data_IF_972628349448
#
_entry.id   IF_972628349448
#
_cell.length_a   1.000
_cell.length_b   1.000
_cell.length_c   1.000
_cell.angle_alpha   90.00
_cell.angle_beta   90.00
_cell.angle_gamma   90.00
#
_symmetry.space_group_name_H-M   'P 1'
#
loop_
_entity.id
_entity.type
_entity.pdbx_description
1 polymer ?
#
# COMPACT_ATOMS: atom_id res chain seq x y z
N UNK A 1 35.31 -18.05 11.22
CA UNK A 1 34.22 -17.16 10.99
C UNK A 1 33.01 -17.72 11.85
N UNK A 2 32.03 -19.11 12.10
CA UNK A 2 31.31 -19.40 12.87
C UNK A 2 31.42 -19.22 14.05
N UNK A 3 32.63 -19.59 14.46
CA UNK A 3 32.86 -19.22 16.23
C UNK A 3 32.49 -17.81 16.28
N UNK A 4 33.16 -17.39 15.96
CA UNK A 4 32.80 -15.78 16.01
C UNK A 4 31.68 -15.36 15.96
N UNK A 5 30.85 -15.58 15.05
CA UNK A 5 29.10 -15.46 15.04
C UNK A 5 28.87 -15.93 16.42
N UNK A 6 28.70 -17.28 16.58
CA UNK A 6 28.35 -17.90 17.93
C UNK A 6 28.85 -17.16 18.92
N UNK A 7 29.91 -16.85 19.62
CA UNK A 7 30.32 -15.68 20.24
C UNK A 7 29.66 -14.67 20.28
N UNK A 8 29.57 -14.08 19.48
CA UNK A 8 28.71 -12.21 19.20
C UNK A 8 27.38 -12.65 19.63
N UNK A 9 26.31 -13.76 19.02
CA UNK A 9 25.09 -14.02 19.28
C UNK A 9 24.92 -14.57 20.80
N UNK A 10 25.69 -15.00 21.25
CA UNK A 10 26.04 -15.05 23.23
C UNK A 10 26.27 -14.29 23.72
N UNK A 11 27.31 -13.16 23.60
CA UNK A 11 27.79 -11.99 23.91
C UNK A 11 26.54 -10.72 24.03
N UNK A 12 25.65 -10.82 22.79
CA UNK A 12 24.79 -10.06 22.07
C UNK A 12 23.75 -10.27 21.63
N UNK A 13 22.56 -10.94 21.77
CA UNK A 13 21.64 -11.76 21.23
C UNK A 13 21.16 -10.63 20.71
N UNK A 14 20.31 -9.55 21.54
CA UNK A 14 19.81 -8.53 20.67
C UNK A 14 20.17 -7.47 19.74
N UNK A 15 21.41 -6.98 19.64
CA UNK A 15 22.30 -6.99 18.65
C UNK A 15 22.79 -7.79 17.36
N UNK A 16 22.57 -8.89 17.45
CA UNK A 16 22.52 -9.69 15.87
C UNK A 16 21.35 -10.10 15.89
N UNK A 17 20.07 -10.01 16.33
CA UNK A 17 18.97 -10.39 16.02
C UNK A 17 18.63 -8.78 15.13
N UNK A 18 18.90 -7.48 15.60
CA UNK A 18 18.70 -5.88 14.78
C UNK A 18 19.33 -6.22 13.48
N UNK A 19 20.78 -6.91 13.71
CA UNK A 19 21.39 -6.70 12.43
C UNK A 19 21.37 -7.71 11.30
N UNK A 20 20.67 -9.05 11.95
CA UNK A 20 19.81 -9.79 10.91
C UNK A 20 18.49 -9.81 10.43
N UNK A 21 17.69 -9.07 11.06
CA UNK A 21 16.77 -8.18 10.50
C UNK A 21 17.08 -7.28 9.81
N UNK A 22 17.66 -6.23 9.95
CA UNK A 22 18.29 -4.88 9.03
C UNK A 22 19.04 -5.62 7.31
N UNK A 23 19.27 -7.02 7.78
CA UNK A 23 19.75 -7.62 6.16
C UNK A 23 18.96 -8.39 5.77
N UNK A 24 18.15 -9.58 6.55
CA UNK A 24 16.65 -9.70 6.03
C UNK A 24 16.00 -8.66 4.97
N UNK A 25 15.66 -7.89 6.31
CA UNK A 25 14.67 -6.57 5.55
C UNK A 25 15.27 -5.52 4.10
N UNK A 26 16.62 -5.86 3.87
CA UNK A 26 17.11 -5.57 3.01
C UNK A 26 16.93 -6.36 2.04
N UNK A 27 16.93 -7.01 1.44
CA UNK A 27 17.28 -8.82 0.60
C UNK A 27 15.22 -8.84 0.17
N UNK A 28 14.78 -8.75 1.49
CA UNK A 28 13.19 -9.30 1.37
C UNK A 28 12.24 -7.63 0.72
N UNK A 29 12.59 -6.38 0.97
CA UNK A 29 11.93 -5.38 0.79
C UNK A 29 12.91 -4.31 -0.35
N UNK A 30 13.74 -4.51 -0.56
CA UNK A 30 14.47 -3.70 -0.85
C UNK A 30 15.11 -4.23 -2.35
N UNK A 31 15.75 -5.42 -2.50
CA UNK A 31 16.22 -6.36 -3.33
C UNK A 31 15.71 -6.22 -4.71
N UNK A 32 15.69 -6.17 -6.07
CA UNK A 32 15.21 -6.14 -7.31
C UNK A 32 13.41 -5.03 -7.02
N UNK A 33 13.88 -4.16 -6.32
CA UNK A 33 12.05 -3.94 -6.58
C UNK A 33 11.83 -2.77 -7.50
N UNK A 34 13.18 -2.56 -8.10
CA UNK A 34 13.22 -1.49 -9.58
C UNK A 34 13.38 -2.62 -10.82
N UNK A 35 13.31 -3.96 -10.50
CA UNK A 35 13.69 -4.58 -11.96
C UNK A 35 12.28 -4.94 -12.87
N UNK A 36 10.98 -4.15 -12.84
CA UNK A 36 10.03 -4.74 -13.54
C UNK A 36 9.48 -3.48 -13.28
N UNK A 37 8.79 -3.14 -14.65
CA UNK A 37 7.81 -1.69 -14.76
C UNK A 37 6.97 -1.74 -13.55
N UNK A 38 6.20 -0.65 -13.75
CA UNK A 38 4.76 -0.26 -12.48
C UNK A 38 3.77 -0.95 -12.89
N UNK A 39 3.12 -1.49 -11.95
CA UNK A 39 2.17 -2.27 -11.98
C UNK A 39 0.66 -2.01 -12.42
N UNK A 40 0.08 -1.91 -13.55
CA UNK A 40 -1.13 -1.36 -13.57
C UNK A 40 -2.03 -1.82 -12.75
N UNK A 41 -3.27 -1.15 -12.64
CA UNK A 41 -3.65 0.22 -12.47
C UNK A 41 -3.56 1.76 -11.48
N UNK A 42 -3.48 1.18 -10.27
CA UNK A 42 -3.31 2.00 -9.36
C UNK A 42 -1.59 2.33 -9.27
N UNK A 43 -0.42 1.49 -8.99
CA UNK A 43 0.70 2.32 -8.73
C UNK A 43 1.33 3.01 -10.14
N UNK A 44 0.84 2.67 -11.63
CA UNK A 44 0.74 3.96 -12.36
C UNK A 44 -0.01 4.98 -11.92
N UNK A 45 -0.78 4.92 -11.72
CA UNK A 45 -1.65 6.64 -11.73
C UNK A 45 -1.49 7.21 -10.54
N UNK A 46 -1.08 6.45 -9.60
CA UNK A 46 -0.26 7.14 -8.12
C UNK A 46 1.23 7.51 -8.53
N UNK A 47 2.13 7.00 -9.00
CA UNK A 47 3.31 7.70 -9.83
C UNK A 47 3.34 9.00 -11.05
N UNK A 48 2.04 8.41 -11.72
CA UNK A 48 2.09 10.39 -12.13
C UNK A 48 1.49 10.83 -11.25
N UNK A 49 0.16 11.01 -10.65
CA UNK A 49 0.05 12.27 -9.77
C UNK A 49 0.70 12.69 -8.72
N UNK A 50 2.02 11.83 -8.75
CA UNK A 50 3.20 12.01 -7.58
C UNK A 50 4.01 12.93 -8.10
N UNK A 51 4.28 12.35 -9.66
CA UNK A 51 4.94 13.40 -10.47
C UNK A 51 4.49 14.74 -10.74
N UNK A 52 3.15 14.69 -10.90
CA UNK A 52 2.16 15.82 -11.01
C UNK A 52 2.84 17.50 -10.22
N UNK A 53 2.58 16.67 -9.01
CA UNK A 53 2.85 17.20 -7.77
C UNK A 53 3.70 18.52 -7.92
N UNK A 54 5.24 17.80 -8.60
CA UNK A 54 6.26 18.40 -8.50
C UNK A 54 6.53 19.78 -9.60
N UNK A 55 5.29 19.86 -10.67
CA UNK A 55 5.28 20.95 -10.93
C UNK A 55 4.03 21.69 -10.60
N UNK A 56 2.91 21.14 -9.82
CA UNK A 56 2.10 22.03 -9.38
C UNK A 56 1.65 22.09 -7.76
N UNK A 57 0.73 22.60 -7.72
CA UNK A 57 0.65 22.65 -6.09
C UNK A 57 0.34 21.87 -5.47
N UNK A 58 0.97 21.56 -4.71
CA UNK A 58 1.08 20.10 -3.41
C UNK A 58 -0.29 19.66 -2.89
N UNK A 59 -1.18 20.25 -2.76
CA UNK A 59 -2.28 20.46 -2.49
C UNK A 59 -3.42 19.79 -3.01
N UNK A 60 -3.37 19.99 -4.43
CA UNK A 60 -4.40 19.41 -5.22
C UNK A 60 -3.88 18.45 -6.24
N UNK A 61 -4.19 16.99 -6.05
CA UNK A 61 -4.11 16.22 -7.16
C UNK A 61 -4.74 15.72 -7.97
N UNK A 62 -4.05 15.73 -9.14
CA UNK A 62 -4.44 15.87 -10.87
C UNK A 62 -3.89 14.79 -10.92
N UNK A 63 -4.88 14.13 -12.20
CA UNK A 63 -4.64 13.07 -13.06
C UNK A 63 -4.73 13.80 -14.51
N UNK A 64 -3.78 13.74 -15.32
CA UNK A 64 -3.82 14.20 -16.84
C UNK A 64 -4.31 15.52 -16.66
N UNK A 65 -4.35 16.27 -15.47
CA UNK A 65 -4.97 17.61 -15.81
C UNK A 65 -6.44 17.40 -15.56
N UNK A 66 -7.22 16.72 -14.82
CA UNK A 66 -8.25 16.53 -14.16
C UNK A 66 -7.85 16.14 -12.66
N UNK A 67 -8.61 17.05 -11.81
CA UNK A 67 -8.82 16.84 -10.57
C UNK A 67 -9.05 15.40 -9.90
N UNK A 68 -8.29 14.96 -8.71
CA UNK A 68 -8.48 14.11 -8.59
C UNK A 68 -8.43 14.21 -7.06
N UNK A 69 -9.90 14.30 -6.57
CA UNK A 69 -10.46 14.39 -5.34
C UNK A 69 -10.58 13.16 -4.70
N UNK A 70 -10.53 11.93 -4.73
CA UNK A 70 -10.95 10.89 -3.92
C UNK A 70 -9.70 10.61 -2.79
N UNK A 71 -8.84 10.63 -2.81
CA UNK A 71 -7.83 10.42 -2.28
C UNK A 71 -7.39 11.35 -1.68
N UNK A 72 -6.82 10.90 0.08
CA UNK A 72 -5.84 12.48 0.88
C UNK A 72 -4.33 12.03 0.03
N UNK A 73 -3.86 13.31 0.61
CA UNK A 73 -2.50 13.38 0.12
C UNK A 73 -1.04 12.97 0.12
N UNK A 74 -0.96 12.17 1.39
CA UNK A 74 -0.11 11.79 2.18
C UNK A 74 1.12 10.67 1.31
N UNK A 75 0.60 9.80 0.86
CA UNK A 75 1.15 8.95 0.11
C UNK A 75 1.75 9.79 -1.22
N UNK A 76 0.98 10.36 -2.13
CA UNK A 76 1.53 11.15 -2.80
C UNK A 76 2.72 11.98 -2.70
N UNK A 77 2.47 12.69 -1.35
CA UNK A 77 3.61 14.08 -1.29
C UNK A 77 5.00 12.67 -0.83
N UNK A 78 4.97 11.74 -0.14
CA UNK A 78 6.47 10.88 0.16
C UNK A 78 6.51 10.35 -0.94
N UNK A 79 5.73 10.08 -1.79
CA UNK A 79 6.59 9.50 -3.28
C UNK A 79 6.82 10.59 -4.17
N UNK A 80 6.29 11.99 -4.03
CA UNK A 80 6.89 12.95 -4.70
C UNK A 80 8.16 13.50 -4.61
N UNK A 81 8.44 13.45 -2.91
CA UNK A 81 9.04 13.95 -2.65
C UNK A 81 10.61 12.70 -2.87
N UNK A 82 10.02 11.59 -2.55
CA UNK A 82 11.54 10.34 -3.37
C UNK A 82 11.51 10.43 -4.84
N UNK A 83 10.51 10.65 -5.57
CA UNK A 83 10.83 11.06 -7.11
C UNK A 83 11.93 12.26 -6.93
N UNK A 84 11.41 13.60 -6.64
CA UNK A 84 12.16 14.81 -6.14
C UNK A 84 13.91 14.10 -5.86
N UNK A 85 13.93 13.86 -5.07
CA UNK A 85 15.47 13.26 -4.75
C UNK A 85 16.72 12.07 -5.19
N UNK A 86 15.61 11.41 -6.04
CA UNK A 86 16.16 10.09 -6.51
C UNK A 86 15.83 10.07 -8.47
N UNK A 87 14.82 10.70 -8.26
CA UNK A 87 14.51 10.76 -10.21
C UNK A 87 13.19 9.90 -10.61
N UNK A 88 12.50 10.19 -11.80
CA UNK A 88 11.20 9.69 -12.06
C UNK A 88 11.20 8.06 -12.73
N UNK A 89 11.34 7.19 -11.65
CA UNK A 89 12.00 5.56 -12.38
C UNK A 89 11.35 4.62 -10.98
N UNK A 90 11.21 3.45 -11.33
CA UNK A 90 10.55 2.32 -10.64
C UNK A 90 11.16 2.18 -9.15
N UNK A 91 12.04 2.23 -9.01
CA UNK A 91 13.00 2.19 -7.85
C UNK A 91 12.51 3.43 -6.73
N UNK A 92 13.00 5.16 -7.37
CA UNK A 92 12.43 5.90 -6.44
C UNK A 92 10.70 6.05 -5.63
N UNK A 93 9.91 5.55 -6.95
CA UNK A 93 8.74 5.47 -6.98
C UNK A 93 8.24 4.37 -5.56
N UNK A 94 8.93 3.35 -5.58
CA UNK A 94 8.79 2.49 -4.47
C UNK A 94 9.46 2.43 -3.38
N UNK A 95 10.50 3.05 -3.29
CA UNK A 95 11.57 3.48 -1.98
C UNK A 95 10.84 3.80 -0.80
N UNK A 96 9.80 4.70 -0.88
CA UNK A 96 9.21 5.23 0.35
C UNK A 96 8.35 4.07 1.14
N UNK A 97 7.82 3.02 0.18
CA UNK A 97 7.07 1.85 0.94
C UNK A 97 7.94 0.98 1.26
N UNK A 98 9.59 0.59 1.12
CA UNK A 98 9.87 -0.09 1.66
C UNK A 98 10.70 0.18 3.17
N UNK A 99 11.10 1.41 3.01
CA UNK A 99 11.16 2.32 4.25
C UNK A 99 10.27 2.28 5.26
N UNK A 100 8.66 2.69 4.78
CA UNK A 100 7.51 2.72 5.81
C UNK A 100 7.73 0.55 6.30
N UNK A 101 8.04 -0.22 5.45
CA UNK A 101 7.90 -1.48 6.07
C UNK A 101 8.62 -1.70 6.67
N UNK A 102 10.34 -1.43 6.57
CA UNK A 102 11.09 -1.57 7.52
C UNK A 102 11.15 -1.00 8.86
N UNK A 103 10.37 0.13 8.76
CA UNK A 103 10.24 0.61 10.17
C UNK A 103 9.44 -0.13 10.85
N UNK A 104 8.20 -0.73 10.05
CA UNK A 104 7.31 -1.41 11.05
C UNK A 104 7.54 -2.83 11.28
N UNK A 105 8.51 -3.38 10.54
CA UNK A 105 9.59 -4.81 11.05
C UNK A 105 10.08 -4.49 12.22
N UNK A 106 11.10 -3.63 12.26
CA UNK A 106 11.45 -2.82 13.65
C UNK A 106 10.66 -2.85 14.66
N UNK A 107 9.89 -1.99 14.50
CA UNK A 107 8.70 -1.29 15.63
C UNK A 107 7.62 -2.98 15.99
N UNK A 108 7.57 -3.96 15.31
CA UNK A 108 7.11 -5.20 15.37
C UNK A 108 7.95 -6.03 16.54
N UNK A 109 9.52 -5.91 15.94
CA UNK A 109 10.46 -6.28 16.89
C UNK A 109 10.35 -5.69 17.96
N UNK A 110 10.72 -4.63 18.88
CA UNK A 110 11.04 -4.10 19.33
C UNK A 110 9.22 -4.26 20.79
N UNK A 111 8.14 -4.42 19.64
CA UNK A 111 6.84 -4.68 20.38
C UNK A 111 6.94 -6.09 21.08
N UNK A 112 7.60 -7.28 20.17
CA UNK A 112 8.00 -8.55 20.64
C UNK A 112 8.45 -8.47 21.84
N UNK A 113 9.86 -7.95 21.67
CA UNK A 113 10.74 -8.36 22.60
C UNK A 113 10.23 -7.89 23.98
N UNK A 114 9.52 -6.27 23.92
CA UNK A 114 9.33 -6.05 25.28
C UNK A 114 7.90 -6.82 25.84
N UNK A 115 7.28 -7.40 25.44
CA UNK A 115 6.16 -8.29 25.41
C UNK A 115 7.03 -9.93 26.16
N UNK A 116 8.03 -10.29 25.36
CA UNK A 116 8.64 -11.91 25.84
C UNK A 116 9.96 -11.94 25.40
N UNK A 117 10.70 -11.32 24.60
CA UNK A 117 12.20 -11.52 24.67
C UNK A 117 12.55 -11.23 22.91
N UNK A 118 13.37 -10.48 23.30
CA UNK A 118 14.73 -10.32 21.97
C UNK A 118 14.56 -11.60 20.39
N UNK A 119 14.66 -12.49 20.65
CA UNK A 119 14.51 -13.96 20.21
C UNK A 119 12.98 -13.94 19.65
N UNK A 120 11.86 -13.64 20.70
CA UNK A 120 10.62 -13.54 20.25
C UNK A 120 10.09 -12.04 19.52
N UNK A 121 10.57 -11.38 19.91
CA UNK A 121 10.25 -10.00 18.57
C UNK A 121 10.95 -10.36 17.29
N UNK A 122 11.99 -11.16 17.42
CA UNK A 122 12.85 -11.31 15.69
C UNK A 122 11.65 -12.31 15.40
N UNK A 123 11.15 -13.66 15.63
CA UNK A 123 10.57 -14.42 15.60
C UNK A 123 8.98 -13.89 15.02
N UNK A 124 8.63 -12.82 15.42
CA UNK A 124 7.17 -11.85 15.33
C UNK A 124 7.75 -10.90 13.53
N UNK A 125 8.83 -10.25 14.05
CA UNK A 125 9.23 -9.17 12.45
C UNK A 125 9.45 -10.10 11.61
N UNK A 126 10.54 -12.07 11.64
CA UNK A 126 10.34 -12.36 10.76
C UNK A 126 9.56 -12.63 10.02
N UNK A 127 8.13 -13.24 10.54
CA UNK A 127 7.02 -13.80 10.30
C UNK A 127 5.81 -12.85 9.66
N UNK A 128 6.30 -11.73 10.04
CA UNK A 128 5.73 -10.49 9.69
C UNK A 128 6.25 -9.83 8.44
N UNK A 129 7.64 -9.92 7.91
CA UNK A 129 8.06 -9.28 6.83
C UNK A 129 8.08 -10.51 5.82
N UNK A 130 8.18 -11.83 6.21
CA UNK A 130 8.33 -12.96 5.73
C UNK A 130 7.45 -13.76 4.99
N UNK A 131 6.11 -13.28 4.89
CA UNK A 131 4.76 -13.39 3.99
C UNK A 131 4.79 -13.09 2.70
N UNK A 132 4.35 -13.82 1.81
CA UNK A 132 4.24 -13.27 0.19
C UNK A 132 3.12 -12.21 -0.01
N UNK A 133 2.12 -11.86 1.30
CA UNK A 133 1.15 -10.29 0.98
C UNK A 133 2.29 -9.29 1.24
N UNK A 134 3.18 -9.24 2.59
CA UNK A 134 3.52 -8.25 2.93
C UNK A 134 4.94 -7.75 1.98
N UNK A 135 5.40 -9.17 1.44
CA UNK A 135 6.60 -8.90 0.54
C UNK A 135 5.96 -8.07 -0.66
N UNK A 136 5.05 -8.86 -1.62
CA UNK A 136 4.46 -8.06 -2.79
C UNK A 136 3.72 -7.16 -2.34
N UNK A 137 3.28 -6.45 -1.83
CA UNK A 137 2.78 -5.57 -1.44
C UNK A 137 3.34 -4.29 -0.90
N UNK A 138 4.78 -4.33 -0.24
CA UNK A 138 5.75 -3.26 -0.13
C UNK A 138 6.54 -3.26 -1.13
N UNK A 139 6.49 -3.95 -2.49
CA UNK A 139 7.25 -3.62 -3.62
C UNK A 139 6.33 -2.96 -4.60
N UNK A 140 4.79 -2.93 -4.19
CA UNK A 140 4.44 -2.36 -5.59
C UNK A 140 3.56 -1.08 -4.63
N UNK A 141 4.04 0.24 -4.86
CA UNK A 141 3.89 1.36 -4.64
C UNK A 141 2.56 1.84 -4.32
N UNK A 142 1.78 1.24 -3.55
CA UNK A 142 0.37 1.43 -2.89
C UNK A 142 -0.15 2.35 -2.06
N UNK A 143 -1.01 2.90 -2.04
CA UNK A 143 -1.37 3.97 -0.48
C UNK A 143 -1.60 2.64 0.82
N UNK A 144 -1.92 1.42 0.53
CA UNK A 144 -2.36 0.92 1.30
C UNK A 144 -1.38 0.12 2.26
N UNK A 145 -0.14 0.49 1.87
CA UNK A 145 1.18 0.21 2.59
C UNK A 145 1.34 1.16 3.44
N UNK A 146 1.34 2.38 3.07
CA UNK A 146 1.45 3.55 3.53
C UNK A 146 0.29 3.51 5.10
N UNK A 147 -0.68 3.40 4.98
CA UNK A 147 -2.02 2.96 6.00
C UNK A 147 -1.62 2.07 6.87
N UNK A 148 -0.87 0.69 5.96
CA UNK A 148 -0.73 -0.18 7.12
C UNK A 148 0.20 0.03 8.24
N UNK A 149 1.28 0.78 7.79
CA UNK A 149 2.49 1.46 8.64
C UNK A 149 1.80 2.20 9.89
N UNK A 150 1.26 3.13 9.21
CA UNK A 150 0.71 4.28 9.97
C UNK A 150 0.15 4.08 10.89
N UNK A 151 -1.01 2.89 10.78
CA UNK A 151 -2.32 2.14 11.28
C UNK A 151 -1.40 1.08 12.56
N UNK A 152 -0.35 0.48 12.08
CA UNK A 152 0.42 -0.40 13.12
C UNK A 152 1.33 0.55 14.19
N UNK A 153 1.90 1.26 13.47
CA UNK A 153 2.61 2.23 14.63
C UNK A 153 1.38 3.31 15.39
N UNK A 154 0.32 3.55 15.45
CA UNK A 154 -0.60 3.85 15.99
C UNK A 154 -1.23 3.00 17.31
N UNK A 155 -1.67 1.76 16.55
CA UNK A 155 -1.88 0.85 17.58
C UNK A 155 -0.53 0.10 18.41
N UNK A 156 0.54 0.05 18.19
CA UNK A 156 1.63 -0.79 18.90
C UNK A 156 2.21 0.84 19.90
N UNK A 157 1.81 2.14 19.46
CA UNK A 157 1.68 3.62 20.50
C UNK A 157 1.41 3.58 21.83
N UNK A 158 -0.41 3.22 21.19
CA UNK A 158 -1.51 2.86 22.14
C UNK A 158 -0.99 1.32 23.25
N UNK A 159 -0.47 0.76 22.89
CA UNK A 159 -0.37 -0.39 23.79
C UNK A 159 1.51 0.34 24.15
N UNK A 160 1.83 0.53 23.82
CA UNK A 160 3.19 0.87 24.51
C UNK A 160 3.32 2.09 25.62
N UNK A 161 2.24 2.63 25.70
CA UNK A 161 1.64 3.48 26.63
C UNK A 161 1.73 2.61 28.10
N UNK A 162 1.35 1.36 28.32
CA UNK A 162 1.10 0.60 29.54
C UNK A 162 2.58 0.06 29.98
N UNK A 163 4.01 0.51 29.01
CA UNK A 163 5.04 0.05 29.92
C UNK A 163 5.81 1.08 29.91
N UNK A 164 5.65 2.22 30.02
CA UNK A 164 6.53 3.64 30.05
C UNK A 164 5.87 4.56 31.39
N UNK A 165 7.18 4.71 31.90
CA UNK A 165 6.64 5.84 33.41
C UNK A 165 5.67 6.54 32.82
N UNK A 166 4.87 7.24 33.71
CA UNK A 166 3.38 8.17 33.67
C UNK A 166 4.22 9.58 33.23
N UNK A 167 5.46 10.00 33.49
CA UNK A 167 6.09 11.10 32.58
C UNK A 167 6.00 11.29 31.00
N UNK A 168 6.25 9.87 31.03
CA UNK A 168 6.80 9.69 29.31
C UNK A 168 5.25 9.44 28.63
N UNK A 169 4.06 9.27 28.97
CA UNK A 169 3.00 8.60 28.53
C UNK A 169 2.64 9.79 27.71
N UNK A 170 2.69 11.24 28.03
CA UNK A 170 2.18 12.15 27.22
C UNK A 170 2.70 12.02 26.03
N UNK A 171 4.17 11.96 25.51
CA UNK A 171 5.05 11.86 24.39
C UNK A 171 4.44 10.71 23.60
N UNK A 172 3.84 9.58 24.56
CA UNK A 172 3.70 7.94 23.40
C UNK A 172 2.51 8.08 22.68
N UNK A 173 1.09 9.27 23.45
CA UNK A 173 -0.16 9.66 22.63
C UNK A 173 -0.06 10.49 22.24
N UNK A 174 0.79 11.47 22.37
CA UNK A 174 0.75 12.51 21.30
C UNK A 174 1.60 11.46 19.82
N UNK A 175 2.57 11.04 20.10
CA UNK A 175 3.35 10.00 18.71
C UNK A 175 2.24 9.19 18.30
N UNK A 176 1.10 8.50 19.00
CA UNK A 176 -0.36 7.83 18.51
C UNK A 176 -0.74 8.82 17.88
N UNK A 177 -1.35 9.94 18.53
CA UNK A 177 -2.32 10.64 17.50
C UNK A 177 -1.36 11.65 16.25
N UNK A 178 0.09 11.76 16.18
CA UNK A 178 0.47 12.04 15.43
C UNK A 178 0.52 10.53 14.00
N UNK A 179 0.64 9.56 14.34
CA UNK A 179 0.70 8.29 13.24
C UNK A 179 -0.95 8.50 13.22
N UNK A 180 -1.79 8.21 13.97
CA UNK A 180 -2.92 8.60 13.69
C UNK A 180 -3.63 9.84 12.30
N UNK A 181 -2.89 11.23 12.67
CA UNK A 181 -2.95 11.74 11.78
C UNK A 181 -2.74 11.80 10.39
N UNK A 182 -1.34 11.28 10.52
CA UNK A 182 -0.53 10.96 9.20
C UNK A 182 -1.40 9.46 8.28
N UNK A 183 -1.95 8.75 9.23
CA UNK A 183 -2.74 7.53 8.63
C UNK A 183 -4.35 7.89 8.37
N UNK A 184 -4.56 9.27 8.67
CA UNK A 184 -5.92 10.01 8.39
C UNK A 184 -5.37 10.65 6.68
N UNK A 185 -4.31 11.23 7.06
CA UNK A 185 -4.05 11.79 5.02
C UNK A 185 -3.54 10.71 4.57
N UNK A 186 -3.36 9.76 5.34
CA UNK A 186 -3.24 8.47 4.28
C UNK A 186 -4.71 7.85 3.41
N UNK A 187 -5.51 7.20 4.49
CA UNK A 187 -6.65 6.43 4.02
C UNK A 187 -8.12 6.91 4.68
N UNK A 188 -8.15 8.76 5.00
CA UNK A 188 -8.89 9.05 6.08
C UNK A 188 -9.57 8.51 7.29
N UNK A 189 -10.95 7.91 6.98
CA UNK A 189 -11.60 7.55 8.35
C UNK A 189 -11.19 6.26 9.28
N UNK A 190 -10.58 5.51 8.29
CA UNK A 190 -10.08 4.09 9.26
C UNK A 190 -8.98 4.32 9.63
N UNK A 191 -8.35 5.11 9.32
CA UNK A 191 -7.03 5.57 10.54
C UNK A 191 -7.88 5.90 11.94
N UNK A 192 -8.70 6.23 12.13
CA UNK A 192 -9.88 6.40 13.32
C UNK A 192 -10.28 5.56 13.84
N UNK A 193 -10.65 4.76 13.18
CA UNK A 193 -12.25 3.59 13.77
C UNK A 193 -11.08 2.65 14.16
N UNK A 194 -10.06 2.38 13.61
CA UNK A 194 -9.09 0.91 13.51
C UNK A 194 -8.96 0.88 15.15
N UNK A 195 -7.78 1.97 15.57
CA UNK A 195 -6.92 2.26 16.15
C UNK A 195 -8.29 2.14 17.71
N UNK A 196 -9.53 3.32 17.30
CA UNK A 196 -10.24 3.57 18.44
C UNK A 196 -10.72 2.19 18.88
N UNK A 197 -11.20 1.19 18.30
CA UNK A 197 -12.01 -0.21 18.14
C UNK A 197 -10.84 -0.90 18.66
N UNK A 198 -9.53 -0.84 18.45
CA UNK A 198 -9.06 -2.05 18.87
C UNK A 198 -8.41 -1.48 20.37
N UNK A 199 -7.89 -0.40 20.55
CA UNK A 199 -7.61 0.30 21.69
C UNK A 199 -8.34 0.45 22.64
N UNK A 200 -10.00 0.84 21.97
CA UNK A 200 -10.93 1.39 23.19
C UNK A 200 -11.56 -0.09 23.49
N UNK A 201 -11.56 -1.41 22.65
CA UNK A 201 -12.10 -2.61 23.26
C UNK A 201 -10.79 -3.03 24.05
N UNK A 202 -9.70 -3.28 23.70
CA UNK A 202 -8.67 -3.32 25.44
C UNK A 202 -8.29 -2.41 26.38
N UNK A 203 -8.83 -2.03 26.44
CA UNK A 203 -8.92 -0.74 27.49
C UNK A 203 -10.35 -1.12 28.05
N UNK A 204 -11.41 -1.46 27.66
CA UNK A 204 -12.23 -1.80 28.22
C UNK A 204 -12.38 -2.91 29.29
N UNK A 205 -11.86 -3.67 28.45
CA UNK A 205 -11.68 -5.20 28.95
C UNK A 205 -10.62 -5.84 30.03
N UNK A 206 -9.86 -4.47 30.39
CA UNK A 206 -8.74 -4.75 30.97
C UNK A 206 -9.01 -3.11 32.27
N UNK A 207 -10.39 -2.37 32.19
CA UNK A 207 -10.91 -1.76 33.27
C UNK A 207 -10.01 -0.36 33.45
N UNK A 208 -9.02 -0.07 32.15
CA UNK A 208 -7.80 0.86 31.84
C UNK A 208 -8.56 2.03 30.78
N UNK A 209 -10.11 2.59 30.62
CA UNK A 209 -10.15 3.01 29.48
C UNK A 209 -10.63 4.47 29.28
N UNK A 210 -10.41 4.50 31.33
CA UNK A 210 -10.30 6.39 31.37
C UNK A 210 -8.94 6.67 31.37
N UNK A 211 -7.84 5.75 31.32
CA UNK A 211 -6.25 6.89 31.09
C UNK A 211 -7.04 7.21 29.62
N UNK A 212 -7.50 6.80 28.49
CA UNK A 212 -7.73 7.70 26.95
C UNK A 212 -8.03 8.72 27.24
N UNK A 213 -9.07 8.76 28.03
CA UNK A 213 -9.84 10.22 28.11
C UNK A 213 -9.24 11.39 29.20
N UNK A 214 -8.13 10.79 29.80
CA UNK A 214 -7.44 11.94 30.68
C UNK A 214 -7.35 12.73 30.20
N UNK A 215 -7.24 13.94 30.18
CA UNK A 215 -7.59 15.63 29.46
C UNK A 215 -5.84 16.23 28.83
N UNK A 216 -4.86 16.10 29.83
CA UNK A 216 -3.57 15.88 29.05
C UNK A 216 -3.00 15.27 27.89
N UNK A 217 -3.76 13.88 27.73
CA UNK A 217 -3.98 13.20 26.86
C UNK A 217 -4.21 13.40 25.49
N UNK A 218 -5.74 13.40 25.86
CA UNK A 218 -6.99 13.27 24.78
C UNK A 218 -6.98 14.61 24.43
N UNK A 219 -6.63 16.10 25.25
CA UNK A 219 -7.39 17.31 24.39
C UNK A 219 -5.69 17.54 23.37
N UNK A 220 -4.41 17.21 24.28
CA UNK A 220 -3.15 17.72 23.35
C UNK A 220 -3.53 16.45 22.25
N UNK A 221 -4.29 15.17 21.82
CA UNK A 221 -4.35 14.69 20.83
C UNK A 221 -4.89 15.28 19.82
N UNK A 222 -6.16 15.79 20.40
CA UNK A 222 -6.99 16.48 19.46
C UNK A 222 -6.82 17.65 18.72
N UNK A 223 -5.79 18.47 19.57
CA UNK A 223 -5.27 19.44 18.96
C UNK A 223 -4.35 19.13 18.46
N UNK A 224 -3.48 17.96 18.42
CA UNK A 224 -2.38 17.68 17.20
C UNK A 224 -3.13 17.49 16.05
N UNK A 225 -4.11 16.12 16.20
CA UNK A 225 -5.20 15.88 15.05
C UNK A 225 -5.58 16.94 14.45
N UNK A 226 -6.61 17.50 14.91
CA UNK A 226 -6.71 18.98 13.92
C UNK A 226 -5.73 20.20 13.32
N UNK A 227 -4.67 20.13 13.88
CA UNK A 227 -3.37 20.80 13.29
C UNK A 227 -2.99 20.21 12.11
N UNK A 228 -2.83 18.69 12.13
CA UNK A 228 -1.93 17.95 11.13
C UNK A 228 -3.01 18.11 9.73
N UNK A 229 -4.33 17.91 10.42
CA UNK A 229 -5.66 17.20 9.23
C UNK A 229 -6.28 18.76 8.11
N UNK A 230 -6.38 19.63 9.24
CA UNK A 230 -6.97 20.50 9.23
C UNK A 230 -6.50 21.80 7.62
N UNK A 231 -5.16 22.13 7.44
CA UNK A 231 -4.90 22.78 6.57
C UNK A 231 -5.10 22.06 5.07
N UNK A 232 -5.24 20.51 5.20
CA UNK A 232 -4.86 20.47 4.00
C UNK A 232 -6.96 20.34 3.42
N UNK A 233 -7.36 19.62 4.42
CA UNK A 233 -8.91 19.55 4.30
C UNK A 233 -9.92 20.92 3.75
N UNK A 234 -8.83 22.00 4.49
CA UNK A 234 -9.69 23.07 4.46
C UNK A 234 -9.32 23.94 3.18
N UNK A 235 -7.88 23.48 2.41
CA UNK A 235 -7.62 24.12 1.11
C UNK A 235 -8.64 22.98 0.36
N UNK A 236 -8.90 22.08 0.31
CA UNK A 236 -9.69 21.17 -0.52
C UNK A 236 -11.43 21.85 -0.75
N UNK A 237 -11.43 22.23 0.66
CA UNK A 237 -12.87 23.07 0.58
C UNK A 237 -13.07 24.26 0.13
N UNK A 238 -11.88 24.83 0.23
CA UNK A 238 -11.92 26.11 -0.54
C UNK A 238 -12.03 26.35 -1.91
N UNK A 239 -10.85 25.07 -2.60
CA UNK A 239 -11.26 24.84 -3.86
C UNK A 239 -12.27 24.30 -4.07
N UNK A 240 -12.82 23.09 -3.93
CA UNK A 240 -14.04 22.26 -4.74
C UNK A 240 -15.38 22.52 -3.80
N UNK A 241 -15.68 22.87 -2.86
CA UNK A 241 -16.74 23.05 -2.18
C UNK A 241 -17.12 22.23 -1.33
N UNK A 242 -18.17 22.26 -1.73
CA UNK A 242 -19.08 20.87 -1.38
C UNK A 242 -19.04 19.57 -2.23
N UNK A 243 -18.58 19.57 -3.47
CA UNK A 243 -18.01 18.58 -4.22
C UNK A 243 -17.03 17.46 -3.18
N UNK A 244 -16.07 18.47 -2.59
CA UNK A 244 -15.06 17.61 -2.21
C UNK A 244 -15.90 16.65 -0.94
N UNK A 245 -16.50 17.33 -0.04
CA UNK A 245 -17.48 16.64 0.95
C UNK A 245 -18.05 15.79 0.45
N UNK A 246 -19.02 15.58 -0.69
CA UNK A 246 -19.92 14.55 -1.10
C UNK A 246 -18.41 13.55 -1.54
N UNK A 247 -17.78 13.86 -2.46
CA UNK A 247 -16.69 12.85 -3.55
C UNK A 247 -16.19 11.97 -2.23
N UNK A 248 -15.33 12.91 -1.26
CA UNK A 248 -14.45 12.24 -0.25
C UNK A 248 -15.07 11.12 0.53
N UNK A 249 -16.16 12.29 1.39
CA UNK A 249 -16.54 11.90 2.59
C UNK A 249 -18.01 10.71 1.82
N UNK A 250 -18.53 10.91 1.67
CA UNK A 250 -19.86 10.23 1.33
C UNK A 250 -19.62 9.21 0.40
N UNK A 251 -19.46 9.55 -0.97
CA UNK A 251 -19.27 8.83 -1.99
C UNK A 251 -18.36 7.41 -1.43
N UNK A 252 -16.80 7.63 -1.17
CA UNK A 252 -15.83 7.37 -1.16
C UNK A 252 -15.66 6.75 0.41
N UNK A 253 -16.51 6.58 1.63
CA UNK A 253 -16.10 6.17 2.76
C UNK A 253 -17.34 5.39 3.43
N UNK A 254 -18.70 6.73 2.98
CA UNK A 254 -20.08 5.36 3.31
C UNK A 254 -20.57 4.56 2.29
N UNK A 255 -20.82 5.50 0.79
CA UNK A 255 -21.61 4.37 0.04
C UNK A 255 -20.42 3.50 -0.18
N UNK A 256 -19.22 3.88 -0.27
CA UNK A 256 -18.61 2.23 -0.80
C UNK A 256 -18.39 1.10 0.16
N UNK A 257 -18.74 1.66 1.50
CA UNK A 257 -19.09 0.61 2.95
C UNK A 257 -20.27 0.05 2.75
N UNK A 258 -21.33 0.57 2.32
CA UNK A 258 -22.55 0.24 2.30
C UNK A 258 -23.07 -0.33 1.05
N UNK A 259 -22.86 0.27 0.01
CA UNK A 259 -23.30 -0.01 -1.44
C UNK A 259 -22.39 0.20 -2.61
N UNK A 260 -21.41 -0.55 -2.87
CA UNK A 260 -20.48 -0.82 -3.72
C UNK A 260 -20.78 -1.31 -5.13
N UNK A 261 -21.82 -1.78 -5.34
CA UNK A 261 -22.19 -2.21 -6.61
C UNK A 261 -22.18 -1.54 -7.43
N UNK A 262 -22.16 0.09 -7.48
CA UNK A 262 -22.60 0.99 -8.77
C UNK A 262 -20.89 1.27 -8.76
N UNK A 263 -20.00 0.82 -8.05
CA UNK A 263 -18.49 0.68 -8.16
C UNK A 263 -17.68 -0.82 -9.13
N UNK A 264 -18.47 -1.75 -9.18
CA UNK A 264 -18.27 -3.07 -9.52
C UNK A 264 -17.76 -3.96 -9.07
N UNK A 265 -17.29 -3.38 -7.39
CA UNK A 265 -16.32 -3.75 -6.52
C UNK A 265 -17.38 -5.06 -5.40
N UNK A 266 -18.07 -5.48 -5.32
CA UNK A 266 -18.59 -6.13 -4.49
C UNK A 266 -18.75 -7.45 -4.24
N UNK A 267 -18.09 -7.77 -3.28
CA UNK A 267 -17.48 -9.17 -2.95
C UNK A 267 -18.17 -10.44 -1.49
N UNK A 268 -18.02 -11.51 -1.63
CA UNK A 268 -18.70 -12.15 -0.79
C UNK A 268 -18.58 -11.67 0.96
N UNK A 269 -19.08 -12.15 2.05
CA UNK A 269 -18.36 -11.90 2.91
C UNK A 269 -17.12 -12.48 3.60
N UNK A 270 -17.09 -13.69 2.82
CA UNK A 270 -15.86 -14.65 3.38
C UNK A 270 -14.78 -14.78 2.44
N UNK A 271 -14.92 -13.36 1.46
CA UNK A 271 -13.40 -12.69 0.00
C UNK A 271 -12.37 -13.13 0.98
N UNK A 272 -12.39 -12.11 1.98
CA UNK A 272 -10.83 -12.00 2.32
C UNK A 272 -10.40 -13.79 3.35
N UNK A 273 -11.21 -14.60 3.75
CA UNK A 273 -10.10 -16.46 4.23
C UNK A 273 -9.62 -16.52 3.26
N UNK A 274 -10.05 -16.80 1.81
CA UNK A 274 -8.99 -17.23 1.20
C UNK A 274 -7.70 -16.35 0.60
N UNK A 275 -7.92 -14.74 0.68
CA UNK A 275 -7.67 -13.65 0.18
C UNK A 275 -5.78 -13.70 1.25
N UNK A 276 -6.54 -13.74 2.35
CA UNK A 276 -5.43 -13.75 3.61
C UNK A 276 -4.72 -14.80 4.13
N UNK A 277 -5.35 -16.63 3.88
CA UNK A 277 -4.62 -17.58 4.19
C UNK A 277 -3.59 -17.70 2.95
N UNK A 278 -4.12 -17.34 1.49
CA UNK A 278 -3.00 -17.33 0.38
C UNK A 278 -1.95 -16.05 0.50
N UNK A 279 -2.28 -15.27 0.66
CA UNK A 279 -1.44 -13.82 1.35
C UNK A 279 -0.22 -14.26 2.49
N UNK A 280 -0.67 -14.78 3.34
CA UNK A 280 -0.07 -15.23 4.71
C UNK A 280 0.82 -16.56 4.76
N UNK A 281 1.01 -16.85 3.49
CA UNK A 281 2.30 -18.22 3.50
C UNK A 281 3.09 -17.43 3.32
N UNK A 282 4.36 -18.47 4.15
CA UNK A 282 4.01 -20.16 4.20
C UNK A 282 3.37 -20.37 5.65
N UNK A 283 3.03 -19.25 6.26
CA UNK A 283 2.50 -19.16 7.81
C UNK A 283 1.47 -19.64 7.87
N UNK A 284 0.48 -20.09 6.91
CA UNK A 284 -1.05 -19.86 7.16
C UNK A 284 -1.43 -21.31 8.40
N UNK A 285 -0.66 -22.57 7.70
CA UNK A 285 -0.53 -23.79 8.49
C UNK A 285 -0.17 -23.38 9.94
N UNK A 286 0.92 -22.47 10.33
CA UNK A 286 1.27 -22.38 11.44
C UNK A 286 0.38 -20.84 12.66
N UNK A 287 -0.58 -20.49 11.53
CA UNK A 287 -1.42 -19.48 12.02
C UNK A 287 -3.10 -20.35 12.63
N UNK A 288 -3.49 -21.38 11.24
CA UNK A 288 -4.51 -21.85 12.12
C UNK A 288 -3.81 -23.01 13.62
N UNK A 289 -2.34 -23.39 13.32
CA UNK A 289 -2.22 -23.96 14.87
C UNK A 289 -2.27 -22.60 16.26
N UNK A 290 -2.27 -21.98 15.97
CA UNK A 290 -2.18 -20.50 16.87
C UNK A 290 -3.91 -20.61 17.12
N UNK A 291 -4.59 -20.56 16.32
CA UNK A 291 -5.59 -19.89 16.38
C UNK A 291 -6.72 -21.38 17.22
N UNK A 292 -6.15 -22.62 17.21
CA UNK A 292 -6.12 -23.69 17.42
C UNK A 292 -6.19 -23.88 19.10
N UNK A 293 -4.69 -23.65 19.17
CA UNK A 293 -4.04 -23.49 20.57
C UNK A 293 -4.69 -22.15 21.52
N UNK A 294 -5.19 -21.02 20.51
CA UNK A 294 -5.88 -20.03 21.64
C UNK A 294 -7.13 -20.24 22.42
N UNK A 295 -7.80 -20.85 21.54
CA UNK A 295 -9.05 -21.59 22.29
C UNK A 295 -8.54 -23.08 22.84
N UNK A 296 -8.15 -23.58 22.56
CA UNK A 296 -7.94 -25.46 23.74
C UNK A 296 -6.96 -24.86 24.52
N UNK A 297 -6.09 -23.95 24.99
CA UNK A 297 -4.94 -23.69 25.94
C UNK A 297 -5.47 -22.25 26.69
N UNK A 298 -6.77 -22.03 25.99
CA UNK A 298 -7.36 -20.54 26.68
C UNK A 298 -6.68 -19.48 27.07
N UNK A 299 -5.95 -19.18 25.77
CA UNK A 299 -4.58 -18.13 25.55
C UNK A 299 -5.57 -16.40 25.81
N UNK A 300 -6.62 -16.04 25.20
CA UNK A 300 -7.50 -15.47 25.39
C UNK A 300 -7.26 -14.76 27.37
N UNK A 301 -6.92 -15.14 27.51
CA UNK A 301 -6.69 -15.04 29.17
C UNK A 301 -5.17 -14.02 29.74
N UNK A 302 -4.40 -14.18 28.49
CA UNK A 302 -3.29 -13.70 28.28
C UNK A 302 -3.52 -12.07 27.53
N UNK A 303 -3.40 -11.18 28.21
CA UNK A 303 -4.03 -9.52 28.25
C UNK A 303 -3.25 -9.38 26.48
N UNK A 304 -1.62 -9.60 26.68
CA UNK A 304 -1.20 -9.27 25.15
C UNK A 304 -1.44 -10.36 23.84
N UNK A 305 -1.66 -11.84 24.20
CA UNK A 305 -2.34 -12.43 23.14
C UNK A 305 -4.03 -12.22 22.35
N UNK A 306 -4.55 -12.07 23.84
CA UNK A 306 -5.97 -11.15 22.99
C UNK A 306 -5.96 -9.80 22.76
N UNK A 307 -5.26 -9.05 22.92
CA UNK A 307 -4.90 -7.85 22.55
C UNK A 307 -4.76 -8.28 21.17
N UNK A 308 -3.67 -8.87 20.63
CA UNK A 308 -3.32 -9.15 19.14
C UNK A 308 -4.45 -9.86 18.52
N UNK A 309 -5.25 -10.51 18.67
CA UNK A 309 -6.43 -11.66 18.73
C UNK A 309 -7.72 -10.41 18.15
N UNK A 310 -7.87 -9.16 19.18
CA UNK A 310 -8.96 -8.06 18.75
C UNK A 310 -8.38 -7.41 17.61
N UNK A 311 -7.06 -7.13 17.22
CA UNK A 311 -6.23 -6.52 16.73
C UNK A 311 -6.70 -7.21 15.22
N UNK A 312 -6.58 -8.37 15.16
CA UNK A 312 -6.83 -9.03 14.21
C UNK A 312 -8.20 -9.32 13.32
N UNK A 313 -9.24 -9.63 14.72
CA UNK A 313 -10.60 -9.99 14.43
C UNK A 313 -11.36 -8.64 13.85
N UNK A 314 -10.71 -7.59 14.88
CA UNK A 314 -11.51 -5.92 14.38
C UNK A 314 -11.13 -5.62 12.87
N UNK A 315 -9.80 -5.70 12.73
CA UNK A 315 -9.28 -4.96 10.94
C UNK A 315 -10.14 -5.85 10.14
N UNK A 316 -9.90 -7.40 10.17
CA UNK A 316 -10.85 -8.61 9.78
C UNK A 316 -11.90 -8.69 9.06
N UNK A 317 -12.53 -8.62 10.55
CA UNK A 317 -14.22 -8.43 10.97
C UNK A 317 -14.92 -6.82 10.13
N UNK A 318 -14.23 -5.80 10.26
CA UNK A 318 -14.51 -4.84 9.69
C UNK A 318 -14.41 -4.72 8.15
N UNK A 319 -13.41 -5.32 7.54
CA UNK A 319 -13.31 -4.88 6.11
C UNK A 319 -13.97 -6.32 5.46
N UNK A 320 -14.35 -7.51 6.26
CA UNK A 320 -15.33 -8.79 5.74
C UNK A 320 -16.57 -7.79 5.63
N UNK A 321 -17.29 -7.16 6.36
CA UNK A 321 -18.67 -6.52 7.10
C UNK A 321 -18.44 -5.62 5.60
N UNK A 322 -17.82 -5.06 4.81
CA UNK A 322 -18.01 -3.86 3.97
C UNK A 322 -18.18 -4.26 2.65
N UNK A 323 -19.07 -3.62 1.53
CA UNK A 323 -19.61 -4.05 0.43
C UNK A 323 -18.01 -4.16 -1.10
N UNK A 324 -17.43 -3.03 -0.57
CA UNK A 324 -16.65 -2.76 -1.73
C UNK A 324 -15.21 -3.66 -1.03
N UNK A 325 -14.67 -4.59 -1.77
CA UNK A 325 -13.25 -5.18 -1.04
C UNK A 325 -12.21 -5.31 -2.30
N UNK A 326 -10.79 -5.20 -1.99
CA UNK A 326 -9.56 -5.36 -2.32
C UNK A 326 -9.23 -6.33 -1.68
N UNK A 327 -8.18 -6.93 -2.52
CA UNK A 327 -6.99 -8.10 -1.68
C UNK A 327 -6.46 -7.07 -0.74
N UNK A 328 -5.88 -6.38 -1.03
CA UNK A 328 -4.81 -5.41 -0.16
C UNK A 328 -5.70 -4.90 1.27
N UNK A 329 -6.90 -4.83 1.36
CA UNK A 329 -7.55 -4.11 2.09
C UNK A 329 -6.97 -5.17 3.82
N UNK A 330 -7.15 -6.67 3.71
CA UNK A 330 -6.34 -7.06 4.71
C UNK A 330 -4.90 -7.29 4.49
N UNK A 331 -3.94 -6.22 4.36
CA UNK A 331 -2.55 -6.25 4.45
C UNK A 331 -2.71 -5.97 6.29
N UNK A 332 -3.00 -4.84 6.69
CA UNK A 332 -2.93 -4.30 8.15
C UNK A 332 -3.45 -5.27 9.07
N UNK A 333 -4.27 -6.89 8.68
CA UNK A 333 -4.35 -7.94 9.50
C UNK A 333 -2.84 -8.94 9.74
N UNK A 334 -2.36 -8.34 8.87
CA UNK A 334 -0.72 -9.34 8.78
C UNK A 334 0.65 -9.02 10.21
N UNK A 335 0.24 -8.03 10.73
CA UNK A 335 0.64 -7.63 12.30
C UNK A 335 0.39 -8.37 13.03
N UNK A 336 -0.96 -8.44 13.61
CA UNK A 336 -1.37 -9.21 14.60
C UNK A 336 -1.60 -10.96 14.57
N UNK A 337 -1.39 -11.09 12.77
CA UNK A 337 -1.65 -12.33 12.54
C UNK A 337 0.08 -13.09 13.05
N UNK A 338 0.95 -12.33 12.85
CA UNK A 338 2.28 -12.65 12.93
C UNK A 338 2.63 -12.99 14.48
N UNK A 339 2.09 -12.04 15.16
CA UNK A 339 2.35 -12.07 16.68
C UNK A 339 1.69 -13.44 17.26
N UNK A 340 0.52 -14.04 16.70
CA UNK A 340 -0.29 -15.01 17.41
C UNK A 340 0.62 -16.29 16.76
N UNK A 341 1.01 -16.50 15.22
CA UNK A 341 1.65 -17.17 14.94
C UNK A 341 3.31 -17.64 15.45
N UNK A 342 3.85 -16.12 15.73
CA UNK A 342 5.46 -16.22 16.47
C UNK A 342 4.85 -17.26 18.04
N UNK A 343 4.01 -16.24 18.45
CA UNK A 343 3.40 -17.34 19.57
C UNK A 343 3.51 -18.54 19.87
N UNK A 344 2.63 -19.17 18.96
CA UNK A 344 2.71 -20.71 18.57
C UNK A 344 3.89 -21.52 18.19
N UNK A 345 4.77 -20.60 17.60
CA UNK A 345 6.10 -21.05 17.39
C UNK A 345 6.73 -21.21 18.58
N UNK A 346 7.28 -20.30 19.01
CA UNK A 346 7.66 -20.06 20.09
C UNK A 346 8.17 -20.63 21.05
N UNK A 347 6.31 -21.32 21.64
CA UNK A 347 5.95 -22.29 23.06
C UNK A 347 6.39 -23.93 22.22
N UNK A 348 6.77 -23.92 20.85
CA UNK A 348 7.19 -25.56 20.47
C UNK A 348 8.29 -26.25 20.22
N UNK A 349 9.09 -25.39 18.94
CA UNK A 349 10.74 -25.56 18.36
C UNK A 349 11.44 -25.04 17.82
N UNK A 350 12.44 -24.09 17.88
CA UNK A 350 13.16 -23.39 16.52
C UNK A 350 12.97 -23.81 15.42
N UNK A 351 13.05 -25.62 15.28
CA UNK A 351 12.75 -26.13 13.68
C UNK A 351 11.52 -25.64 12.93
N UNK A 352 10.47 -25.54 13.46
CA UNK A 352 9.29 -25.07 13.67
C UNK A 352 9.13 -23.19 12.58
N UNK A 353 10.49 -22.65 12.48
CA UNK A 353 10.75 -21.43 11.93
C UNK A 353 11.50 -22.18 10.83
N UNK A 354 12.52 -22.71 10.91
CA UNK A 354 13.49 -22.76 9.88
C UNK A 354 12.71 -23.24 8.61
N UNK A 355 12.31 -24.38 8.60
CA UNK A 355 11.59 -24.36 7.09
C UNK A 355 10.35 -24.03 6.51
N UNK A 356 9.97 -22.91 7.29
CA UNK A 356 9.07 -21.86 6.65
C UNK A 356 9.84 -20.73 6.23
N UNK A 357 10.95 -20.33 7.31
CA UNK A 357 11.65 -19.30 6.52
C UNK A 357 12.67 -19.58 5.78
N UNK A 358 12.79 -20.43 5.10
CA UNK A 358 13.42 -21.24 3.84
C UNK A 358 12.54 -20.77 2.91
N UNK A 359 11.46 -21.40 2.95
CA UNK A 359 10.05 -21.61 2.02
C UNK A 359 9.84 -20.06 1.70
N UNK A 360 9.78 -19.18 2.60
CA UNK A 360 9.69 -17.66 2.55
C UNK A 360 10.53 -17.01 1.60
N UNK A 361 11.96 -17.33 1.65
CA UNK A 361 12.95 -16.59 0.84
C UNK A 361 12.75 -16.75 -0.59
N UNK A 362 12.16 -18.25 -0.33
CA UNK A 362 12.01 -19.42 -1.84
C UNK A 362 11.45 -18.63 -2.92
N UNK A 363 10.18 -18.45 -2.14
CA UNK A 363 8.97 -18.07 -2.38
C UNK A 363 8.76 -16.51 -2.74
N UNK A 364 9.93 -15.59 -1.97
CA UNK A 364 9.94 -14.41 -2.54
C UNK A 364 10.58 -14.15 -4.09
N UNK A 365 11.79 -14.78 -4.26
CA UNK A 365 12.73 -14.83 -5.22
C UNK A 365 11.39 -15.59 -6.61
N UNK A 366 10.88 -16.55 -6.23
CA UNK A 366 9.48 -17.09 -6.91
C UNK A 366 8.53 -16.03 -7.46
N UNK A 367 8.50 -15.08 -6.31
CA UNK A 367 7.25 -14.10 -6.60
C UNK A 367 8.01 -12.75 -7.30
N UNK A 368 9.05 -12.50 -7.62
CA UNK A 368 9.78 -11.70 -8.02
C UNK A 368 9.70 -12.09 -9.73
N UNK A 369 9.76 -13.50 -9.77
CA UNK A 369 10.02 -13.76 -11.59
C UNK A 369 8.59 -14.07 -11.68
N UNK A 370 7.66 -14.29 -10.49
CA UNK A 370 6.35 -14.08 -11.15
C UNK A 370 5.68 -12.67 -11.23
N UNK A 371 6.30 -11.54 -11.10
CA UNK A 371 5.52 -10.07 -10.69
C UNK A 371 6.00 -9.75 -12.43
N UNK A 372 7.23 -10.10 -12.36
CA UNK A 372 7.99 -9.55 -13.48
C UNK A 372 7.26 -10.47 -14.99
N UNK A 373 7.36 -11.26 -14.79
CA UNK A 373 6.32 -12.45 -16.26
C UNK A 373 4.98 -11.76 -16.37
N UNK A 374 4.15 -11.42 -15.13
CA UNK A 374 2.83 -10.98 -15.02
C UNK A 374 2.93 -9.60 -15.95
N UNK A 375 4.11 -8.87 -15.32
CA UNK A 375 3.88 -7.48 -16.11
C UNK A 375 4.36 -7.10 -16.59
N UNK A 376 5.54 -7.98 -17.81
CA UNK A 376 5.74 -8.19 -19.25
C UNK A 376 4.70 -8.77 -19.91
N UNK A 377 3.89 -9.99 -19.16
CA UNK A 377 2.84 -10.64 -20.33
C UNK A 377 1.60 -9.47 -20.48
N UNK A 378 1.19 -9.18 -19.31
CA UNK A 378 0.08 -8.12 -19.30
C UNK A 378 -0.63 -6.92 -20.00
N UNK A 379 0.93 -6.66 -21.15
CA UNK A 379 0.94 -5.42 -22.25
C UNK A 379 1.29 -4.45 -21.58
N UNK A 380 1.68 -4.32 -20.13
CA UNK A 380 2.46 -3.09 -20.11
C UNK A 380 3.81 -2.91 -20.45
N UNK A 381 4.65 -3.74 -20.89
CA UNK A 381 5.99 -3.57 -21.71
C UNK A 381 5.71 -3.39 -23.40
N UNK A 382 4.81 -3.37 -23.99
CA UNK A 382 4.01 -3.52 -25.02
C UNK A 382 3.70 -1.77 -25.22
N UNK A 383 3.38 -0.99 -24.06
CA UNK A 383 3.07 0.32 -23.73
C UNK A 383 4.41 0.95 -23.87
N UNK A 384 5.16 0.70 -22.52
CA UNK A 384 6.57 0.90 -22.35
C UNK A 384 7.48 1.27 -23.71
N UNK A 385 7.31 0.27 -25.00
CA UNK A 385 8.03 0.63 -25.99
C UNK A 385 7.56 0.94 -26.64
N UNK A 386 6.14 1.45 -27.09
CA UNK A 386 5.57 2.33 -27.79
C UNK A 386 5.74 3.90 -27.18
N UNK A 387 5.74 3.66 -26.37
CA UNK A 387 6.22 5.53 -25.38
C UNK A 387 7.77 5.70 -26.31
N UNK A 388 8.44 4.45 -25.22
CA UNK A 388 10.05 5.31 -25.84
C UNK A 388 10.48 5.15 -27.61
N UNK A 389 9.77 4.72 -28.24
CA UNK A 389 9.54 4.79 -29.81
C UNK A 389 9.31 6.24 -29.73
N UNK A 390 7.90 6.47 -29.55
CA UNK A 390 7.05 8.19 -29.36
C UNK A 390 7.94 9.16 -28.74
N UNK A 391 8.56 8.32 -27.65
CA UNK A 391 10.18 9.80 -26.79
C UNK A 391 10.83 10.56 -28.36
N UNK A 392 11.54 9.26 -28.73
CA UNK A 392 12.55 9.54 -29.67
C UNK A 392 12.28 9.90 -31.05
N UNK A 393 10.44 10.24 -31.25
CA UNK A 393 10.26 10.89 -32.59
C UNK A 393 9.82 12.65 -32.08
N UNK A 394 9.74 13.34 -32.95
CA UNK A 394 8.93 14.53 -32.84
C UNK A 394 7.13 14.13 -33.39
N UNK A 395 7.29 13.55 -32.86
CA UNK A 395 5.33 13.13 -33.10
C UNK A 395 4.88 13.33 -31.25
N UNK A 396 3.60 14.00 -31.21
CA UNK A 396 2.83 14.17 -30.19
C UNK A 396 2.14 13.03 -29.80
N UNK A 397 2.36 12.22 -28.74
CA UNK A 397 1.53 10.82 -28.59
C UNK A 397 -0.03 11.71 -28.08
N UNK A 398 -0.85 10.14 -28.77
CA UNK A 398 -2.25 10.51 -28.11
C UNK A 398 -2.61 9.11 -28.09
N UNK A 399 -3.70 8.54 -26.94
CA UNK A 399 -4.21 7.50 -26.88
C UNK A 399 -5.72 7.53 -26.74
N UNK A 400 -6.11 6.55 -27.63
CA UNK A 400 -7.95 6.78 -27.87
C UNK A 400 -8.28 5.43 -27.69
N UNK A 401 -9.15 5.18 -27.13
CA UNK A 401 -9.88 4.49 -26.83
C UNK A 401 -9.53 3.55 -25.86
N UNK A 402 -8.58 3.83 -24.90
CA UNK A 402 -8.05 2.97 -23.86
C UNK A 402 -8.36 3.86 -22.37
N UNK A 403 -8.40 2.71 -21.37
CA UNK A 403 -8.61 3.19 -19.85
C UNK A 403 -7.39 3.72 -19.88
N UNK A 404 -7.31 4.90 -18.48
CA UNK A 404 -6.20 5.19 -18.34
C UNK A 404 -4.64 4.40 -18.02
N UNK A 405 -4.11 4.77 -18.95
CA UNK A 405 -2.57 3.29 -18.84
C UNK A 405 -1.86 4.92 -18.72
N UNK A 406 -1.47 5.35 -17.65
CA UNK A 406 -0.25 6.42 -17.16
C UNK A 406 0.95 5.59 -17.51
N UNK A 407 0.95 4.41 -17.26
CA UNK A 407 2.41 3.57 -17.73
C UNK A 407 3.24 4.11 -18.86
N UNK A 408 2.30 4.58 -20.19
CA UNK A 408 2.80 5.48 -21.55
C UNK A 408 3.96 7.21 -20.80
N UNK A 409 2.79 7.40 -19.70
CA UNK A 409 3.92 8.65 -19.74
C UNK A 409 5.18 8.62 -18.80
N UNK A 410 4.90 7.38 -17.77
CA UNK A 410 5.77 6.97 -16.81
C UNK A 410 7.37 7.13 -17.01
N UNK A 411 7.47 6.24 -17.67
CA UNK A 411 9.21 6.19 -18.25
C UNK A 411 9.99 7.25 -19.41
N UNK A 412 8.99 7.59 -19.86
CA UNK A 412 9.37 8.00 -21.11
C UNK A 412 9.35 9.66 -21.77
N UNK A 413 8.35 10.11 -21.30
CA UNK A 413 7.79 11.28 -21.57
C UNK A 413 7.46 12.46 -20.76
N UNK A 414 8.09 13.80 -20.96
CA UNK A 414 8.25 14.77 -20.39
C UNK A 414 6.55 15.40 -20.10
N UNK A 415 5.77 15.45 -21.06
CA UNK A 415 4.84 16.43 -21.91
C UNK A 415 3.63 15.27 -21.52
N UNK A 416 2.39 15.49 -21.44
CA UNK A 416 1.00 15.10 -21.69
C UNK A 416 0.98 14.89 -23.37
N UNK A 417 0.40 13.03 -23.25
CA UNK A 417 -0.18 12.86 -24.51
C UNK A 417 -1.60 13.63 -24.01
N UNK A 418 -3.16 13.61 -25.26
CA UNK A 418 -4.06 13.90 -25.19
C UNK A 418 -4.09 12.38 -24.56
N UNK A 419 -5.13 12.50 -23.65
CA UNK A 419 -6.12 11.07 -23.72
C UNK A 419 -7.36 11.09 -23.67
N UNK A 420 -7.77 10.58 -24.83
CA UNK A 420 -8.90 10.09 -25.35
C UNK A 420 -9.56 8.34 -24.41
N UNK A 421 -10.30 8.83 -23.76
CA UNK A 421 -10.49 6.95 -22.49
C UNK A 421 -11.75 7.02 -23.61
N UNK A 422 -12.72 7.49 -24.15
CA UNK A 422 -13.43 6.73 -24.82
C UNK A 422 -13.67 6.60 -26.34
N UNK A 423 -14.76 5.91 -27.18
CA UNK A 423 -14.63 6.11 -28.59
C UNK A 423 -15.13 7.41 -28.81
N UNK A 424 -14.76 8.10 -28.75
CA UNK A 424 -14.81 9.65 -28.77
C UNK A 424 -14.00 10.26 -30.31
N UNK A 425 -15.31 10.15 -31.76
CA UNK A 425 -14.22 10.76 -32.75
C UNK A 425 -13.97 11.90 -32.72
N UNK A 426 -14.95 12.87 -32.10
CA UNK A 426 -14.22 14.31 -31.93
C UNK A 426 -13.40 14.44 -31.54
N UNK A 427 -13.12 14.08 -30.51
CA UNK A 427 -12.30 14.11 -29.62
C UNK A 427 -10.31 13.94 -30.00
N UNK A 428 -10.77 13.02 -30.96
CA UNK A 428 -9.68 12.01 -31.72
C UNK A 428 -9.23 13.46 -32.74
N UNK A 429 -9.83 13.46 -33.80
CA UNK A 429 -10.22 14.53 -34.81
C UNK A 429 -10.02 16.14 -34.11
N UNK A 430 -10.57 16.43 -33.29
CA UNK A 430 -9.49 17.92 -32.34
C UNK A 430 -8.11 17.52 -32.02
N UNK A 431 -7.97 16.62 -31.42
CA UNK A 431 -6.53 16.06 -30.95
C UNK A 431 -5.49 16.12 -32.40
N UNK A 432 -6.04 15.77 -33.26
CA UNK A 432 -5.04 15.62 -34.65
C UNK A 432 -5.00 16.88 -35.12
N UNK A 433 -5.96 17.59 -35.08
CA UNK A 433 -6.17 18.85 -35.87
C UNK A 433 -5.09 20.46 -35.17
N UNK A 434 -4.96 19.65 -33.58
CA UNK A 434 -4.13 20.54 -32.66
C UNK A 434 -2.60 19.98 -33.04
N UNK A 435 -2.64 18.93 -33.51
CA UNK A 435 -1.40 18.03 -33.48
C UNK A 435 -0.68 17.17 -34.79
N UNK A 436 -0.41 18.10 -35.80
CA UNK A 436 -0.42 17.53 -37.36
C UNK A 436 0.65 16.37 -37.02
N UNK A 437 1.45 16.22 -36.50
CA UNK A 437 2.79 15.20 -36.43
C UNK A 437 1.98 14.30 -34.85
N UNK A 438 1.54 13.59 -35.11
CA UNK A 438 0.82 12.95 -34.19
C UNK A 438 1.15 11.33 -34.15
N UNK A 439 1.31 10.81 -33.21
CA UNK A 439 1.37 8.86 -32.79
C UNK A 439 0.17 8.58 -31.78
N UNK A 440 -0.50 7.68 -32.58
CA UNK A 440 -1.81 7.21 -31.70
C UNK A 440 -1.58 6.10 -31.17
N UNK A 441 -1.94 5.78 -30.15
CA UNK A 441 -1.80 4.20 -29.51
C UNK A 441 -3.51 3.75 -28.89
N UNK A 442 -3.66 2.56 -29.73
CA UNK A 442 -4.97 2.30 -29.40
C UNK A 442 -4.81 0.18 -29.25
N UNK A 443 -6.25 0.31 -28.56
CA UNK A 443 -6.26 -1.31 -27.81
C UNK A 443 -6.81 -1.69 -29.21
N UNK A 444 -5.81 -3.13 -29.56
CA UNK A 444 -6.15 -4.06 -30.69
C UNK A 444 -7.84 -4.32 -30.65
N UNK A 445 -8.56 -4.85 -29.47
CA UNK A 445 -9.51 -5.27 -29.50
C UNK A 445 -10.70 -4.24 -29.59
N UNK A 446 -10.14 -2.58 -29.22
CA UNK A 446 -11.74 -1.93 -29.33
C UNK A 446 -11.38 -1.55 -30.45
N UNK A 447 -10.59 -1.54 -31.62
CA UNK A 447 -10.41 -1.16 -32.88
C UNK A 447 -11.61 -1.26 -33.83
N UNK A 448 -11.64 -2.82 -33.66
CA UNK A 448 -12.84 -3.86 -34.28
C UNK A 448 -14.15 -2.93 -34.35
N UNK A 449 -14.43 -2.23 -33.10
CA UNK A 449 -16.13 -2.04 -32.53
C UNK A 449 -15.96 -0.23 -32.92
N UNK A 450 -14.84 0.42 -33.28
CA UNK A 450 -14.60 2.01 -33.14
C UNK A 450 -15.44 2.64 -34.06
N UNK A 451 -16.05 3.67 -33.57
CA UNK A 451 -16.80 4.98 -34.18
C UNK A 451 -15.91 5.57 -35.34
N UNK A 452 -14.31 5.55 -34.93
CA UNK A 452 -13.47 6.41 -36.02
C UNK A 452 -12.63 5.73 -36.62
N UNK A 453 -12.90 4.26 -36.81
CA UNK A 453 -12.49 3.30 -37.77
C UNK A 453 -12.04 3.97 -39.31
N UNK A 454 -12.35 4.89 -39.64
CA UNK A 454 -12.35 6.01 -40.93
C UNK A 454 -10.91 6.98 -40.78
N UNK A 455 -10.97 7.41 -39.74
CA UNK A 455 -9.92 8.38 -39.57
C UNK A 455 -8.68 7.28 -39.57
N UNK A 456 -8.71 6.48 -38.79
CA UNK A 456 -7.23 5.43 -38.58
C UNK A 456 -7.48 4.82 -40.13
N UNK A 457 -7.99 4.78 -41.34
CA UNK A 457 -7.47 4.72 -42.62
C UNK A 457 -6.79 5.52 -42.86
N UNK A 458 -6.91 6.97 -42.78
CA UNK A 458 -5.98 7.86 -43.58
C UNK A 458 -4.95 7.99 -42.30
N UNK A 459 -4.39 7.08 -41.57
CA UNK A 459 -3.35 7.03 -40.57
C UNK A 459 -2.05 5.53 -40.99
N UNK A 460 -0.83 5.98 -40.85
CA UNK A 460 0.03 4.53 -41.07
C UNK A 460 0.09 3.95 -39.92
N UNK A 461 -0.18 2.57 -40.28
CA UNK A 461 0.20 1.85 -39.06
C UNK A 461 1.90 1.18 -38.87
N UNK A 462 2.12 1.96 -37.70
CA UNK A 462 3.65 1.76 -37.65
C UNK A 462 4.33 0.49 -36.89
N UNK A 463 3.39 0.17 -35.76
CA UNK A 463 3.85 -0.90 -35.07
C UNK A 463 1.99 -1.31 -34.34
N UNK A 464 2.44 -3.02 -34.55
CA UNK A 464 1.13 -3.71 -34.08
C UNK A 464 1.91 -5.04 -33.11
N UNK A 465 1.52 -4.89 -32.27
CA UNK A 465 1.42 -6.18 -31.35
C UNK A 465 0.16 -6.45 -30.75
N UNK A 466 0.51 -8.28 -29.89
CA UNK A 466 -0.51 -8.68 -29.23
C UNK A 466 -1.92 -8.46 -29.06
N UNK A 467 -1.60 -6.66 -27.52
CA UNK A 467 -2.80 -6.23 -27.48
C UNK A 467 -2.93 -4.30 -28.18
N UNK A 468 -1.92 -4.04 -28.32
CA UNK A 468 -1.64 -2.90 -29.11
C UNK A 468 -1.32 -2.37 -30.44
N UNK A 469 -2.30 -1.27 -31.28
CA UNK A 469 -1.62 -1.20 -32.21
C UNK A 469 -0.92 0.55 -32.06
N UNK A 470 -0.03 0.86 -32.87
CA UNK A 470 0.61 2.45 -33.24
C UNK A 470 0.47 3.10 -34.45
N UNK A 471 -0.16 3.36 -34.26
CA UNK A 471 -0.48 4.57 -35.87
C UNK A 471 0.12 5.62 -35.61
N UNK A 472 0.71 6.40 -36.99
CA UNK A 472 1.35 7.63 -37.04
C UNK A 472 0.17 8.62 -38.39
N UNK A 473 0.13 10.02 -38.08
CA UNK A 473 -0.02 10.91 -39.01
C UNK A 473 0.76 10.53 -39.86
N UNK A 474 0.02 10.40 -41.51
CA UNK A 474 0.69 10.66 -42.48
C UNK A 474 1.55 11.95 -43.05
N UNK A 475 2.31 12.36 -43.03
CA UNK A 475 3.27 13.99 -43.61
C UNK A 475 2.30 14.40 -45.04
#
# INVERSE_FOLDING_TARGET
MIDKIKQFYSDSPERFYLILLGLLSFIFLFVGMGAYPLVDVDETRYAVMSRDLLHHNWNFLMLNGVPFIEKPPLYFWITALSIKLFGFHEYAIRLPMSILATITVFFTYFVGEKIKSSKFGFYTALIMMANVFFVMLTRVAIIDMVFTALLTWTIYLGLYTEWVKDSNKKWCWSAFYICMSFGFLAKGLLAIVFPCAIIGLHRIINKSVKEIFKPQYFLTGVVLFLLINIPWHLAMYKQYGYEFIWVYFILHHFERLVNADALGKTRPFLYFVPVFFVGFLPWSFHFIGAIVDFFRKKLFKDKYILFFAIYFVVIFGLFSMASGKLPTYVLPAVPPAAFLTSYYIYEKDSKWLKYPTYLAIFATFVALIVLKTVVYTGGTNELVNFSKFAQNSEYHLITYNMQVKPAIFLNYKKDYADLILDDNSKDLQEALFNHKKSMIIVKRKNMATSSSLEIFKNLKLVKSCKKYELYQTID
#
